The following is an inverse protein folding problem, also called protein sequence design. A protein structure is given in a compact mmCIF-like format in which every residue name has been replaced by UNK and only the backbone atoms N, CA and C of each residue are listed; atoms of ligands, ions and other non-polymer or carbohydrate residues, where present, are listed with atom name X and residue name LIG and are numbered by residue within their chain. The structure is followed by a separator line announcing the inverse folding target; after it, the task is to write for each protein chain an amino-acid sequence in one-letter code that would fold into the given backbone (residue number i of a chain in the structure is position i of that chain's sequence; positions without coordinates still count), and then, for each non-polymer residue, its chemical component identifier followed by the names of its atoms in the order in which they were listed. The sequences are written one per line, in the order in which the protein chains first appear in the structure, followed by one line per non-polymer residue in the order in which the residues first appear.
data_IF_316720769644
#
_entry.id   IF_316720769644
#
_cell.length_a   1.000
_cell.length_b   1.000
_cell.length_c   1.000
_cell.angle_alpha   90.00
_cell.angle_beta   90.00
_cell.angle_gamma   90.00
#
_symmetry.space_group_name_H-M   'P 1'
#
loop_
_entity.id
_entity.type
_entity.pdbx_description
1 polymer ?
#
# COMPACT_ATOMS: atom_id res chain seq x y z
N UNK A 1 -16.20 29.19 -3.61
CA UNK A 1 -16.94 28.34 -2.74
C UNK A 1 -16.43 27.24 -1.92
N UNK A 2 -16.91 27.11 -0.66
CA UNK A 2 -16.58 26.27 0.15
C UNK A 2 -17.01 25.57 0.41
N UNK A 3 -16.48 23.56 0.50
CA UNK A 3 -17.56 22.89 0.86
C UNK A 3 -18.04 22.78 1.99
N UNK A 4 -19.22 22.00 1.79
CA UNK A 4 -20.53 22.30 3.13
C UNK A 4 -19.20 21.70 4.55
N UNK A 5 -18.39 20.52 4.42
CA UNK A 5 -17.81 19.90 5.83
C UNK A 5 -16.69 19.58 4.92
N UNK A 6 -15.80 19.66 5.46
CA UNK A 6 -14.44 19.20 5.24
C UNK A 6 -13.95 17.66 5.09
N UNK A 7 -14.01 16.96 4.15
CA UNK A 7 -13.73 15.22 3.94
C UNK A 7 -12.25 15.33 4.79
N UNK A 8 -12.37 13.91 4.71
CA UNK A 8 -10.84 13.23 5.53
C UNK A 8 -11.07 11.88 4.40
N UNK A 9 -9.33 11.46 4.54
CA UNK A 9 -9.73 9.87 3.88
C UNK A 9 -9.99 9.08 4.66
N UNK A 10 -10.65 8.37 4.56
CA UNK A 10 -11.05 7.44 5.21
C UNK A 10 -10.71 5.85 4.91
N UNK A 11 -10.58 4.75 4.05
CA UNK A 11 -10.05 4.34 3.18
C UNK A 11 -9.56 4.09 1.79
N UNK A 12 -8.46 3.51 1.27
CA UNK A 12 -8.38 3.09 -0.03
C UNK A 12 -8.91 1.42 -0.41
N UNK A 13 -8.87 1.59 -1.27
CA UNK A 13 -9.84 0.25 -1.80
C UNK A 13 -8.73 -0.22 -3.28
N UNK A 14 -8.19 -1.51 -3.20
CA UNK A 14 -7.31 -1.87 -4.18
C UNK A 14 -8.18 -3.31 -4.84
N UNK A 15 -7.90 -2.88 -5.93
CA UNK A 15 -8.20 -4.50 -6.89
C UNK A 15 -7.20 -5.45 -7.07
N UNK A 16 -7.20 -6.66 -6.38
CA UNK A 16 -6.02 -7.76 -6.68
C UNK A 16 -6.48 -8.61 -7.57
N UNK A 17 -5.50 -9.38 -7.86
CA UNK A 17 -5.78 -10.70 -8.42
C UNK A 17 -6.18 -12.00 -7.85
N UNK A 18 -4.97 -11.82 -6.49
CA UNK A 18 -5.54 -13.24 -5.26
C UNK A 18 -5.77 -12.85 -4.20
N UNK A 19 -7.11 -12.83 -3.56
CA UNK A 19 -7.37 -12.26 -2.53
C UNK A 19 -7.12 -12.63 -1.19
N UNK A 20 -6.83 -14.04 -1.27
CA UNK A 20 -6.22 -14.50 0.12
C UNK A 20 -4.97 -14.33 0.21
N UNK A 21 -4.37 -14.49 -1.13
CA UNK A 21 -2.94 -13.95 -0.88
C UNK A 21 -2.43 -12.17 -0.83
N UNK A 22 -3.31 -11.80 -1.13
CA UNK A 22 -2.94 -10.45 -0.96
C UNK A 22 -3.42 -9.83 0.58
N UNK A 23 -4.34 -10.53 0.76
CA UNK A 23 -5.48 -10.20 2.33
C UNK A 23 -3.84 -10.71 3.24
N UNK A 24 -3.55 -11.96 3.52
CA UNK A 24 -2.30 -12.25 3.70
C UNK A 24 -1.36 -11.55 3.88
N UNK A 25 -1.01 -11.18 2.87
CA UNK A 25 0.55 -10.22 2.53
C UNK A 25 0.39 -8.73 2.98
N UNK A 26 -0.98 -8.01 3.31
CA UNK A 26 -1.17 -6.49 3.92
C UNK A 26 -1.36 -7.19 5.09
N UNK A 27 -1.83 -7.94 5.72
CA UNK A 27 -1.79 -8.28 7.21
C UNK A 27 -0.80 -8.30 7.33
N UNK A 28 0.27 -8.93 7.04
CA UNK A 28 1.40 -9.32 7.73
C UNK A 28 2.48 -8.03 7.46
N UNK A 29 2.21 -7.21 6.09
CA UNK A 29 3.44 -6.50 6.06
C UNK A 29 2.91 -4.96 6.79
N UNK A 30 1.56 -4.98 7.07
CA UNK A 30 1.08 -3.53 7.76
C UNK A 30 0.75 -4.11 9.12
N UNK A 31 0.74 -5.00 9.70
CA UNK A 31 -0.12 -5.54 11.05
C UNK A 31 -1.45 -4.81 11.18
N UNK A 32 -2.30 -5.37 9.87
CA UNK A 32 -3.91 -5.02 10.20
C UNK A 32 -4.07 -5.69 10.14
N UNK A 33 -5.45 -6.13 10.19
CA UNK A 33 -6.29 -7.62 10.49
C UNK A 33 -7.91 -7.58 9.23
N UNK A 34 -8.10 -8.36 9.33
CA UNK A 34 -9.45 -8.44 8.45
C UNK A 34 -9.94 -8.50 9.57
N UNK A 35 -11.26 -7.10 8.97
CA UNK A 35 -12.24 -6.84 9.97
C UNK A 35 -13.45 -7.36 9.50
N UNK A 36 -14.20 -7.33 8.09
CA UNK A 36 -15.50 -7.96 8.04
C UNK A 36 -15.15 -7.77 6.14
N UNK A 37 -15.89 -8.65 6.07
CA UNK A 37 -16.41 -8.85 4.15
C UNK A 37 -17.45 -7.72 3.86
N UNK A 38 -16.96 -7.58 2.19
CA UNK A 38 -18.04 -6.75 1.92
C UNK A 38 -18.65 -7.15 0.28
N UNK A 39 -19.38 -8.64 0.39
CA UNK A 39 -19.54 -8.94 -1.09
C UNK A 39 -20.68 -8.07 -2.14
N UNK A 40 -20.11 -7.72 -2.95
CA UNK A 40 -20.79 -7.10 -4.33
C UNK A 40 -21.38 -7.83 -5.21
N UNK A 41 -21.92 -7.31 -6.13
CA UNK A 41 -22.13 -7.70 -7.40
C UNK A 41 -21.17 -7.89 -8.63
N UNK A 42 -20.36 -9.06 -8.95
CA UNK A 42 -19.47 -9.78 -9.82
C UNK A 42 -18.30 -9.41 -8.54
N UNK A 43 -18.35 -9.66 -7.35
CA UNK A 43 -16.96 -9.92 -6.29
C UNK A 43 -17.07 -9.89 -5.32
N UNK A 44 -16.05 -9.56 -4.35
CA UNK A 44 -16.29 -9.28 -3.28
C UNK A 44 -15.08 -8.68 -2.63
N UNK A 45 -15.36 -7.82 -1.43
CA UNK A 45 -13.92 -7.21 -0.95
C UNK A 45 -13.67 -7.62 0.74
N UNK A 46 -12.15 -6.96 1.38
CA UNK A 46 -12.13 -6.94 2.62
C UNK A 46 -11.70 -6.04 3.08
N UNK A 47 -11.94 -6.03 4.12
CA UNK A 47 -11.46 -4.63 4.93
C UNK A 47 -10.72 -4.90 5.87
N UNK A 48 -9.31 -4.71 5.80
CA UNK A 48 -8.13 -4.62 6.66
C UNK A 48 -7.71 -3.82 7.39
N UNK A 49 -8.30 -3.52 8.83
CA UNK A 49 -7.45 -2.34 9.61
C UNK A 49 -6.61 -2.69 10.90
N UNK A 50 -6.39 -1.94 11.33
CA UNK A 50 -5.76 -2.05 13.02
C UNK A 50 -6.89 -1.49 13.96
N UNK A 51 -6.08 -1.74 15.13
CA UNK A 51 -7.60 -1.87 16.38
C UNK A 51 -8.26 -0.84 16.60
N UNK A 52 -7.39 0.37 16.21
CA UNK A 52 -8.33 2.06 16.35
C UNK A 52 -8.23 2.39 15.12
N UNK A 53 -8.64 2.08 13.90
CA UNK A 53 -9.19 1.84 12.19
C UNK A 53 -7.77 3.23 11.98
N UNK A 54 -6.81 3.61 12.27
CA UNK A 54 -6.20 4.77 11.98
C UNK A 54 -5.60 4.24 10.33
N UNK A 55 -5.71 3.02 9.92
CA UNK A 55 -5.45 2.58 8.67
C UNK A 55 -6.55 1.73 8.07
N UNK A 56 -6.99 2.07 7.11
CA UNK A 56 -7.84 1.03 6.81
C UNK A 56 -7.62 0.98 5.14
N UNK A 57 -7.40 -0.57 4.82
CA UNK A 57 -7.44 -0.67 3.31
C UNK A 57 -7.97 -2.11 3.10
N UNK A 58 -8.97 -1.54 1.70
CA UNK A 58 -10.15 -2.59 1.60
C UNK A 58 -9.35 -3.42 0.43
N UNK A 59 -9.40 -4.23 -0.12
CA UNK A 59 -8.58 -5.61 -0.91
C UNK A 59 -9.92 -5.92 -1.28
N UNK A 60 -10.48 -5.73 -2.95
CA UNK A 60 -10.92 -6.47 -3.82
C UNK A 60 -11.19 -6.72 -4.63
N UNK A 61 -12.16 -8.61 -5.13
CA UNK A 61 -11.96 -8.79 -6.47
C UNK A 61 -12.75 -8.85 -7.76
N UNK A 62 -12.97 -8.53 -8.62
CA UNK A 62 -13.95 -8.59 -9.16
C UNK A 62 -14.15 -10.09 -10.79
N UNK A 63 -14.90 -10.34 -11.25
CA UNK A 63 -14.99 -11.38 -12.03
C UNK A 63 -14.77 -10.87 -13.65
N UNK A 64 -14.71 -9.92 -13.44
CA UNK A 64 -14.43 -8.99 -14.88
C UNK A 64 -13.09 -8.75 -14.99
N UNK A 65 -12.50 -9.25 -13.70
CA UNK A 65 -10.88 -8.64 -13.96
C UNK A 65 -10.09 -9.21 -14.97
N UNK A 66 -9.41 -8.46 -15.65
CA UNK A 66 -8.65 -9.11 -16.47
C UNK A 66 -7.10 -9.68 -16.19
N UNK A 67 -7.04 -9.50 -14.90
CA UNK A 67 -5.91 -9.71 -14.17
C UNK A 67 -4.83 -9.75 -14.57
N UNK A 68 -4.33 -8.36 -15.43
CA UNK A 68 -2.77 -7.63 -15.59
C UNK A 68 -2.50 -6.78 -14.39
N UNK A 69 -1.05 -7.21 -14.42
CA UNK A 69 -0.61 -6.38 -13.19
C UNK A 69 -0.94 -4.81 -13.21
N UNK A 70 -0.96 -4.18 -12.21
CA UNK A 70 -0.91 -2.53 -12.03
C UNK A 70 0.52 -2.01 -12.66
N UNK A 71 -0.11 -0.93 -13.46
CA UNK A 71 0.77 -0.06 -13.62
C UNK A 71 0.50 1.17 -13.59
N UNK A 72 1.20 2.45 -12.70
CA UNK A 72 1.34 3.75 -12.31
C UNK A 72 0.79 4.63 -13.73
N UNK A 73 1.23 4.28 -14.74
CA UNK A 73 0.84 5.36 -15.98
C UNK A 73 -0.35 5.08 -16.28
N UNK A 74 -1.33 3.75 -15.72
CA UNK A 74 -2.73 4.27 -16.40
C UNK A 74 -3.27 5.36 -15.34
N UNK A 75 -4.39 5.82 -16.27
CA UNK A 75 -5.47 6.69 -15.46
C UNK A 75 -5.96 5.99 -14.20
N UNK A 76 -5.79 6.54 -12.97
CA UNK A 76 -6.00 5.90 -11.71
C UNK A 76 -5.16 6.53 -10.44
N UNK A 77 -5.30 5.07 -10.01
CA UNK A 77 -3.90 5.26 -8.75
C UNK A 77 -2.31 5.42 -9.56
N UNK A 78 -1.71 6.12 -8.87
CA UNK A 78 -0.22 6.01 -9.09
C UNK A 78 0.75 5.31 -8.36
N UNK A 79 -0.24 5.75 -7.27
CA UNK A 79 0.51 4.99 -5.62
C UNK A 79 -0.13 5.33 -4.60
N UNK A 80 -0.10 4.41 -3.50
CA UNK A 80 -0.42 4.81 -1.81
C UNK A 80 0.39 5.25 -1.02
N UNK A 81 0.83 6.27 -0.40
CA UNK A 81 1.76 6.34 0.48
C UNK A 81 1.30 7.00 1.80
N UNK A 82 2.32 5.80 2.39
CA UNK A 82 2.15 5.65 4.13
C UNK A 82 3.19 6.45 4.89
N UNK A 83 2.72 7.15 5.98
CA UNK A 83 3.51 8.19 6.57
C UNK A 83 4.35 7.31 7.63
N UNK A 84 5.27 7.43 7.74
CA UNK A 84 6.85 7.39 8.92
C UNK A 84 7.05 8.55 9.85
N UNK A 85 7.40 8.40 10.91
CA UNK A 85 7.95 9.58 11.63
C UNK A 85 9.30 10.07 11.13
N UNK A 86 10.10 8.73 10.98
CA UNK A 86 11.68 9.03 10.92
C UNK A 86 12.05 8.36 9.35
N UNK A 87 13.11 9.15 9.08
CA UNK A 87 14.50 7.91 8.30
C UNK A 87 15.09 6.53 8.58
N UNK A 88 15.36 6.44 9.89
CA UNK A 88 15.51 5.43 10.51
C UNK A 88 14.27 4.36 10.22
N UNK A 89 13.36 5.09 10.32
CA UNK A 89 11.97 4.08 10.10
C UNK A 89 11.82 3.37 9.20
N UNK A 90 12.44 4.08 7.87
CA UNK A 90 12.52 3.61 6.82
C UNK A 90 13.22 2.53 6.92
N UNK A 91 14.41 2.62 7.50
CA UNK A 91 15.77 1.98 7.19
C UNK A 91 15.22 0.12 8.00
N UNK A 92 14.14 0.16 9.17
CA UNK A 92 13.76 -0.51 9.84
C UNK A 92 13.08 -1.63 8.60
N UNK A 93 12.22 -0.42 7.84
CA UNK A 93 11.03 -1.20 7.43
C UNK A 93 11.27 -1.78 6.01
N UNK A 94 12.58 -1.38 5.39
CA UNK A 94 13.85 -2.15 4.19
C UNK A 94 13.72 -3.30 4.51
N UNK A 95 14.19 -3.23 6.10
CA UNK A 95 14.46 -5.05 6.55
C UNK A 95 13.37 -5.65 6.52
N UNK A 96 12.34 -5.48 6.98
CA UNK A 96 11.07 -5.86 7.32
C UNK A 96 10.04 -6.34 6.14
N UNK A 97 9.98 -5.41 4.96
CA UNK A 97 9.77 -5.74 3.69
C UNK A 97 10.65 -6.92 3.43
N UNK A 98 11.87 -7.43 3.24
CA UNK A 98 12.78 -8.34 2.76
C UNK A 98 12.48 -9.40 3.78
N UNK A 99 11.67 -9.47 5.00
CA UNK A 99 11.56 -10.37 5.88
C UNK A 99 10.43 -11.33 5.20
N UNK A 100 9.47 -10.17 4.39
CA UNK A 100 8.27 -10.73 4.03
C UNK A 100 8.03 -10.94 2.13
N UNK A 101 9.27 -11.27 1.83
CA UNK A 101 10.15 -12.05 0.83
C UNK A 101 9.42 -10.62 -0.20
N UNK A 102 9.51 -9.12 -0.11
CA UNK A 102 9.85 -7.91 -0.68
C UNK A 102 11.70 -7.78 -0.95
N UNK A 103 11.81 -8.19 -2.14
CA UNK A 103 13.24 -7.80 -2.62
C UNK A 103 13.66 -7.24 -2.69
N UNK A 104 15.04 -6.84 -2.32
CA UNK A 104 15.80 -5.28 -2.81
C UNK A 104 16.16 -5.35 -4.33
N UNK A 105 15.85 -4.11 -4.95
CA UNK A 105 16.23 -3.77 -6.63
C UNK A 105 16.94 -2.73 -6.86
N UNK A 106 17.36 -2.21 -7.88
CA UNK A 106 17.84 -0.91 -8.32
C UNK A 106 16.56 -0.04 -8.21
N UNK A 107 15.34 -0.62 -8.87
CA UNK A 107 14.21 0.11 -8.79
C UNK A 107 12.88 -1.02 -8.32
N UNK A 108 12.09 -0.06 -7.83
CA UNK A 108 10.68 -0.96 -7.60
C UNK A 108 9.99 -1.50 -8.82
N UNK A 109 10.23 -1.97 -9.76
CA UNK A 109 9.47 -2.30 -11.15
C UNK A 109 8.55 -3.24 -11.37
N UNK A 110 9.09 -4.07 -10.47
CA UNK A 110 8.18 -5.96 -10.52
C UNK A 110 7.81 -6.06 -9.26
N UNK A 111 6.67 -6.81 -9.37
CA UNK A 111 6.00 -7.52 -8.05
C UNK A 111 7.18 -7.90 -7.12
N UNK A 112 6.63 -7.74 -5.58
CA UNK A 112 7.52 -7.52 -4.52
C UNK A 112 8.90 -7.33 -4.46
N UNK A 113 9.11 -6.31 -5.12
CA UNK A 113 10.66 -5.70 -5.02
C UNK A 113 10.60 -4.16 -4.23
N UNK A 114 11.11 -3.64 -3.87
CA UNK A 114 11.71 -2.52 -3.32
C UNK A 114 12.62 -1.74 -3.77
N UNK A 115 12.71 -0.67 -4.23
CA UNK A 115 13.75 0.48 -4.15
C UNK A 115 14.46 0.64 -3.02
N UNK A 116 15.75 1.19 -3.13
CA UNK A 116 16.71 2.18 -2.24
C UNK A 116 16.02 3.08 -1.71
N UNK A 117 16.36 3.28 -0.41
CA UNK A 117 15.56 4.80 -0.24
C UNK A 117 16.22 5.97 -0.78
N UNK A 118 15.58 7.15 -0.91
CA UNK A 118 15.74 7.75 -1.82
C UNK A 118 15.14 9.31 -0.60
N UNK A 119 16.51 10.11 -0.81
CA UNK A 119 16.44 11.49 0.28
C UNK A 119 16.04 12.39 -0.95
N UNK A 120 15.46 13.28 -0.86
CA UNK A 120 14.65 14.39 -1.40
C UNK A 120 14.61 15.46 -0.36
N UNK A 121 14.44 16.61 -1.31
CA UNK A 121 14.27 18.15 -0.31
C UNK A 121 13.37 17.87 0.50
N UNK A 122 11.92 17.47 0.47
CA UNK A 122 11.15 17.30 1.15
C UNK A 122 11.04 15.99 1.81
N UNK A 123 11.56 14.65 2.21
CA UNK A 123 12.00 13.87 2.83
C UNK A 123 12.50 12.80 2.47
N UNK A 124 12.16 11.50 2.77
CA UNK A 124 12.78 10.51 2.46
C UNK A 124 11.61 9.75 2.35
N UNK A 125 11.69 8.69 0.74
CA UNK A 125 10.86 7.85 0.24
C UNK A 125 11.87 6.42 0.28
N UNK A 126 10.53 4.91 0.70
CA UNK A 126 11.07 3.85 -0.02
C UNK A 126 9.83 3.81 -1.05
N UNK A 127 9.51 3.45 -1.92
CA UNK A 127 8.73 2.94 -2.90
C UNK A 127 9.14 1.08 -2.94
N UNK A 128 8.26 0.33 -2.64
CA UNK A 128 7.91 -0.66 -3.03
C UNK A 128 6.80 -1.28 -4.03
N UNK A 129 6.57 -2.35 -3.90
CA UNK A 129 5.46 -3.17 -4.92
C UNK A 129 4.68 -4.48 -4.21
N UNK A 130 3.55 -4.63 -4.12
CA UNK A 130 2.70 -5.53 -3.90
C UNK A 130 2.56 -6.96 -4.64
N UNK A 131 2.08 -8.11 -4.69
CA UNK A 131 2.15 -9.47 -4.99
C UNK A 131 1.48 -8.92 -6.64
N UNK A 132 0.64 -7.32 -6.32
CA UNK A 132 -0.15 -7.12 -7.93
C UNK A 132 0.38 -5.78 -8.71
N UNK A 133 1.76 -5.70 -7.93
CA UNK A 133 2.80 -4.67 -8.55
C UNK A 133 1.93 -3.43 -8.74
N UNK A 134 1.09 -2.69 -7.32
CA UNK A 134 0.52 -1.79 -6.81
C UNK A 134 1.68 -1.19 -6.44
N UNK A 135 1.92 0.03 -6.46
CA UNK A 135 3.04 0.87 -6.54
C UNK A 135 2.62 1.43 -4.86
N UNK A 136 3.40 1.37 -3.59
CA UNK A 136 3.31 1.75 -2.55
C UNK A 136 4.33 2.20 -2.24
N UNK A 137 4.11 3.56 -1.24
CA UNK A 137 5.67 4.30 -0.61
C UNK A 137 5.24 4.31 1.02
N UNK A 138 6.31 4.55 1.57
CA UNK A 138 6.52 4.88 3.13
C UNK A 138 7.64 6.25 2.64
N UNK A 139 6.95 6.79 3.23
CA UNK A 139 7.40 8.63 3.60
C UNK A 139 7.71 9.22 4.97
N UNK A 140 8.64 9.37 4.70
CA UNK A 140 9.36 10.22 6.43
C UNK A 140 9.80 11.74 6.15
N UNK A 141 9.68 13.01 6.97
CA UNK A 141 10.02 13.62 6.71
C UNK A 141 11.37 14.41 6.96
N UNK A 142 11.89 15.45 6.73
CA UNK A 142 12.94 15.87 6.62
C UNK A 142 13.99 15.77 7.57
N UNK A 143 14.54 15.07 8.03
CA UNK A 143 15.61 14.63 9.40
C UNK A 143 16.15 15.83 9.85
N UNK A 144 16.83 16.75 11.15
CA UNK A 144 17.36 17.40 11.30
C UNK A 144 16.80 18.46 11.71
N UNK A 145 15.46 18.98 12.03
CA UNK A 145 14.69 20.34 12.50
C UNK A 145 14.47 20.17 13.55
#
# INVERSE_FOLDING_TARGET
MSPPEPVRLHHVALTVSDLDASVAWYCSVFGIHHQLDVPHAGGIGKVLADDDRSLSIALHTHDTSPHESFHESRTGLDHVGFALATRADLERWQEHLAAYGVQRAAEADRPMTQAPIADVPYGSVLVFRDPDNIQLELFAPPSGH
#
